data_IF_730142565476
#
_entry.id   IF_730142565476
#
_cell.length_a   1.000
_cell.length_b   1.000
_cell.length_c   1.000
_cell.angle_alpha   90.00
_cell.angle_beta   90.00
_cell.angle_gamma   90.00
#
_symmetry.space_group_name_H-M   'P 1'
#
loop_
_entity.id
_entity.type
_entity.pdbx_description
1 polymer ?
#
# COMPACT_ATOMS: atom_id res chain seq x y z
N UNK A 1 -13.08 4.16 9.41
CA UNK A 1 -11.65 4.29 8.60
C UNK A 1 -12.44 3.54 7.37
N UNK A 2 -11.49 3.99 6.28
CA UNK A 2 -11.88 3.36 4.87
C UNK A 2 -10.82 2.60 4.51
N UNK A 3 -11.27 1.83 4.07
CA UNK A 3 -10.18 0.35 3.21
C UNK A 3 -10.39 0.17 1.87
N UNK A 4 -9.02 0.22 1.48
CA UNK A 4 -8.90 0.16 0.06
C UNK A 4 -7.55 -1.07 -0.13
N UNK A 5 -8.19 -2.01 -1.17
CA UNK A 5 -7.15 -2.95 -1.83
C UNK A 5 -6.67 -2.14 -2.97
N UNK A 6 -5.33 -2.35 -3.38
CA UNK A 6 -4.90 -2.25 -4.36
C UNK A 6 -3.75 -3.63 -5.21
N UNK A 7 -4.42 -3.48 -6.42
CA UNK A 7 -3.22 -4.40 -6.85
C UNK A 7 -1.97 -4.19 -7.42
N UNK A 8 -0.88 -4.91 -7.16
CA UNK A 8 0.97 -4.51 -7.17
C UNK A 8 1.01 -4.70 -7.61
N UNK A 9 1.73 -4.84 -9.04
CA UNK A 9 1.94 -6.03 -10.25
C UNK A 9 3.59 -6.82 -9.91
N UNK A 10 4.25 -6.32 -9.32
CA UNK A 10 5.80 -6.19 -9.12
C UNK A 10 6.11 -6.83 -7.89
N UNK A 11 5.00 -7.38 -6.92
CA UNK A 11 5.23 -7.62 -5.38
C UNK A 11 5.21 -8.83 -5.10
N UNK A 12 6.49 -9.41 -5.54
CA UNK A 12 6.29 -10.82 -5.45
C UNK A 12 7.56 -11.83 -4.45
N UNK A 13 7.84 -10.88 -3.29
CA UNK A 13 8.72 -11.34 -2.65
C UNK A 13 8.06 -10.46 -0.80
N UNK A 14 8.52 -11.27 0.26
CA UNK A 14 8.69 -10.42 1.25
C UNK A 14 9.34 -9.97 1.61
N UNK A 15 10.51 -9.39 1.26
CA UNK A 15 10.93 -8.01 1.18
C UNK A 15 10.60 -6.73 0.13
N UNK A 16 9.83 -7.41 -0.62
CA UNK A 16 8.28 -6.13 -1.74
C UNK A 16 7.65 -6.17 -0.68
N UNK A 17 6.77 -6.94 0.18
CA UNK A 17 5.89 -6.46 0.82
C UNK A 17 5.94 -5.95 2.38
N UNK A 18 7.17 -5.89 2.90
CA UNK A 18 7.71 -5.16 3.68
C UNK A 18 8.28 -3.30 3.27
N UNK A 19 8.82 -3.63 2.10
CA UNK A 19 9.22 -2.16 1.79
C UNK A 19 7.69 -1.34 1.82
N UNK A 20 6.70 -1.84 0.99
CA UNK A 20 5.31 -1.18 0.65
C UNK A 20 4.85 -1.27 2.16
N UNK A 21 4.47 -2.25 2.73
CA UNK A 21 4.07 -1.77 4.23
C UNK A 21 4.69 -0.79 4.87
N UNK A 22 5.76 -0.70 5.09
CA UNK A 22 6.74 0.02 6.06
C UNK A 22 6.38 1.38 5.08
N UNK A 23 6.36 1.67 3.61
CA UNK A 23 6.15 3.04 3.04
C UNK A 23 4.85 3.53 3.14
N UNK A 24 4.13 2.70 3.47
CA UNK A 24 2.74 3.00 3.87
C UNK A 24 2.20 3.71 5.00
N UNK A 25 3.10 3.06 6.00
CA UNK A 25 2.46 2.93 7.69
C UNK A 25 2.97 4.64 7.81
N UNK A 26 4.21 5.13 7.47
CA UNK A 26 4.66 6.09 7.13
C UNK A 26 3.94 7.49 7.24
N UNK A 27 3.05 6.85 5.84
CA UNK A 27 1.89 8.57 6.09
C UNK A 27 0.92 8.22 7.26
N UNK A 28 0.67 10.12 7.44
CA UNK A 28 -0.08 9.85 8.12
C UNK A 28 -1.79 9.74 8.13
N UNK A 29 -2.31 9.33 9.13
CA UNK A 29 -3.75 8.72 9.06
C UNK A 29 -3.65 7.09 7.80
N UNK A 30 -2.82 6.02 7.87
CA UNK A 30 -2.52 5.05 7.80
C UNK A 30 -2.61 4.56 9.10
N UNK A 31 -3.87 3.69 9.17
CA UNK A 31 -3.70 2.95 10.27
C UNK A 31 -3.77 1.64 9.98
N UNK A 32 -2.93 0.66 9.13
CA UNK A 32 -2.96 -0.33 8.97
C UNK A 32 -2.67 -0.83 7.74
N UNK A 33 -1.48 -1.27 7.10
CA UNK A 33 -1.28 -2.03 5.72
C UNK A 33 -0.75 -3.11 5.68
N UNK A 34 -1.14 -3.67 4.77
CA UNK A 34 -1.03 -5.38 4.73
C UNK A 34 -0.68 -6.19 3.28
N UNK A 35 -0.03 -5.89 3.01
CA UNK A 35 0.87 -6.62 1.74
C UNK A 35 0.27 -8.35 1.61
N UNK A 36 -0.18 -8.67 0.53
CA UNK A 36 -0.19 -10.39 -0.04
C UNK A 36 0.57 -10.70 -1.33
N UNK A 37 1.96 -10.95 -0.72
CA UNK A 37 2.73 -11.40 -2.06
C UNK A 37 2.14 -12.39 -3.01
N UNK A 38 1.47 -13.40 -1.87
CA UNK A 38 0.70 -14.38 -3.29
C UNK A 38 -0.19 -14.01 -4.62
N UNK A 39 -1.14 -12.88 -3.71
CA UNK A 39 -2.29 -12.14 -4.51
C UNK A 39 -1.79 -11.03 -5.21
N UNK A 40 -0.49 -10.89 -4.86
CA UNK A 40 0.07 -9.62 -5.45
C UNK A 40 -1.09 -8.28 -5.19
N UNK A 41 -1.80 -8.19 -3.65
CA UNK A 41 -2.12 -7.17 -3.42
C UNK A 41 -1.92 -6.47 -2.30
N UNK A 42 -2.30 -5.28 -1.97
CA UNK A 42 -2.06 -4.47 -0.15
C UNK A 42 -3.29 -3.94 0.01
N UNK A 43 -3.81 -4.51 1.35
CA UNK A 43 -5.03 -3.82 2.09
C UNK A 43 -4.71 -2.64 3.07
N UNK A 44 -5.36 -2.06 2.74
CA UNK A 44 -4.72 -0.22 3.66
C UNK A 44 -6.15 0.16 4.19
N UNK A 45 -6.01 0.31 5.49
CA UNK A 45 -7.32 1.11 6.14
C UNK A 45 -6.41 2.26 6.80
N UNK A 46 -7.07 3.22 6.11
CA UNK A 46 -6.65 4.71 6.55
C UNK A 46 -7.43 5.99 6.62
N UNK A 47 -7.22 7.00 7.32
CA UNK A 47 -8.44 7.94 7.23
C UNK A 47 -8.60 8.59 6.12
N UNK A 48 -9.17 8.80 5.43
CA UNK A 48 -9.63 9.52 4.01
C UNK A 48 -10.26 10.97 3.93
N UNK A 49 -9.85 11.60 5.39
CA UNK A 49 -9.91 12.79 5.52
C UNK A 49 -8.83 13.87 5.84
N UNK A 50 -7.72 12.29 5.74
CA UNK A 50 -5.87 13.00 6.47
C UNK A 50 -5.19 13.25 4.83
N UNK A 51 -5.23 11.34 4.42
CA UNK A 51 -4.64 11.13 3.33
C UNK A 51 -5.79 10.06 2.22
N UNK A 52 -5.25 10.51 1.12
CA UNK A 52 -6.43 10.18 -0.19
C UNK A 52 -5.59 8.45 -0.98
N UNK A 53 -6.42 8.57 -1.85
CA UNK A 53 -5.52 7.32 -2.20
C UNK A 53 -4.54 7.50 -3.02
N UNK A 54 -4.86 8.37 -3.98
CA UNK A 54 -3.53 8.54 -4.66
C UNK A 54 -2.21 8.99 -3.89
N UNK A 55 -2.15 9.68 -2.48
CA UNK A 55 -0.70 9.60 -1.87
C UNK A 55 -0.81 8.10 -1.64
N UNK A 56 -1.48 7.00 -1.45
CA UNK A 56 -0.93 5.21 -0.76
C UNK A 56 -0.62 4.78 -2.22
N UNK A 57 -0.69 5.28 -3.27
CA UNK A 57 -0.16 4.57 -4.38
C UNK A 57 0.74 5.11 -4.66
N UNK A 58 1.05 6.79 -4.18
CA UNK A 58 2.39 7.47 -4.51
C UNK A 58 3.34 6.50 -4.12
N UNK A 59 3.34 6.34 -2.33
CA UNK A 59 3.94 5.81 -1.72
C UNK A 59 4.30 4.22 -2.31
N UNK A 60 3.03 3.55 -2.31
CA UNK A 60 3.56 2.16 -3.18
C UNK A 60 4.62 2.14 -4.55
N UNK A 61 4.23 3.42 -5.32
CA UNK A 61 5.52 3.95 -5.94
C UNK A 61 6.66 4.05 -5.71
N UNK A 62 6.84 4.85 -4.80
CA UNK A 62 8.08 4.99 -4.51
C UNK A 62 9.11 4.23 -4.17
N UNK A 63 8.28 2.76 -3.11
CA UNK A 63 9.06 2.08 -2.86
C UNK A 63 9.49 1.07 -4.35
N UNK A 64 8.81 1.40 -5.43
CA UNK A 64 9.60 0.53 -6.27
C UNK A 64 8.59 0.17 -7.37
N UNK A 65 7.49 -0.12 -7.01
CA UNK A 65 6.37 -1.09 -7.41
C UNK A 65 4.94 -0.25 -8.17
N UNK A 66 4.60 -1.45 -9.13
CA UNK A 66 3.50 -0.92 -9.93
C UNK A 66 2.35 -1.05 -9.34
N UNK A 67 1.19 0.01 -9.47
CA UNK A 67 0.13 -0.07 -9.01
C UNK A 67 -0.58 -0.28 -10.08
N UNK A 68 -1.88 -1.31 -9.78
CA UNK A 68 -2.47 -1.67 -11.29
C UNK A 68 -4.28 -1.17 -10.51
N UNK A 69 -4.70 -0.18 -10.56
CA UNK A 69 -5.78 0.66 -10.14
C UNK A 69 -6.26 1.69 -9.27
#
# INVERSE_FOLDING_TARGET
MTEKTFNVLDMSCDHCKAAVEGGLKELPGVEKANADVVRGTVEVSYDQSTVTTKDLRVAIEKAGYTVDS
#
